data_IF_500012660888
#
_entry.id   IF_500012660888
#
_cell.length_a   1.000
_cell.length_b   1.000
_cell.length_c   1.000
_cell.angle_alpha   90.00
_cell.angle_beta   90.00
_cell.angle_gamma   90.00
#
_symmetry.space_group_name_H-M   'P 1'
#
loop_
_entity.id
_entity.type
_entity.pdbx_description
1 polymer ?
#
# COMPACT_ATOMS: atom_id res chain seq x y z
N UNK A 1 -1.69 -6.07 3.37
CA UNK A 1 -3.33 -5.58 4.27
C UNK A 1 -4.30 -6.24 3.60
N UNK A 2 -5.19 -6.23 4.99
CA UNK A 2 -6.71 -6.67 4.00
C UNK A 2 -7.13 -5.55 3.46
N UNK A 3 -8.40 -5.23 2.78
CA UNK A 3 -9.30 -4.26 2.44
C UNK A 3 -10.85 -4.95 2.70
N UNK A 4 -11.02 -4.49 3.99
CA UNK A 4 -12.68 -5.11 3.96
C UNK A 4 -13.26 -4.32 3.09
N UNK A 5 -14.31 -4.48 2.88
CA UNK A 5 -15.99 -3.51 2.39
C UNK A 5 -16.83 -4.39 3.01
N UNK A 6 -18.03 -3.48 3.92
CA UNK A 6 -19.42 -4.05 3.82
C UNK A 6 -20.17 -3.31 2.81
N UNK A 7 -21.48 -4.05 1.95
CA UNK A 7 -22.36 -3.03 1.32
C UNK A 7 -23.37 -3.46 1.91
N UNK A 8 -24.06 -2.68 1.87
CA UNK A 8 -25.64 -2.78 2.65
C UNK A 8 -26.35 -2.46 1.42
N UNK A 9 -27.77 -3.84 1.40
CA UNK A 9 -28.90 -3.63 0.79
C UNK A 9 -29.58 -2.74 1.54
N UNK A 10 -29.79 -1.92 0.65
CA UNK A 10 -31.21 -0.55 0.87
C UNK A 10 -32.52 -0.99 0.67
N UNK A 11 -32.07 -1.81 -0.29
CA UNK A 11 -34.14 -2.24 -1.07
C UNK A 11 -34.38 -3.31 -0.50
N UNK A 12 -35.40 -3.52 -0.76
CA UNK A 12 -36.75 -4.43 -0.11
C UNK A 12 -36.47 -5.99 -0.65
N UNK A 13 -35.73 -6.01 -2.66
CA UNK A 13 -35.47 -7.05 -2.87
C UNK A 13 -34.04 -8.02 -2.13
N UNK A 14 -34.11 -8.94 -2.17
CA UNK A 14 -32.77 -9.85 -1.85
C UNK A 14 -31.89 -10.39 -3.29
N UNK A 15 -30.78 -9.92 -2.77
CA UNK A 15 -29.45 -10.00 -4.28
C UNK A 15 -29.01 -11.19 -3.83
N UNK A 16 -29.12 -12.25 -4.51
CA UNK A 16 -28.04 -13.17 -4.13
C UNK A 16 -26.71 -13.52 -4.70
N UNK A 17 -26.43 -12.19 -5.86
CA UNK A 17 -24.95 -12.38 -6.25
C UNK A 17 -24.40 -10.88 -6.20
N UNK A 18 -23.82 -10.24 -5.52
CA UNK A 18 -23.31 -8.84 -5.76
C UNK A 18 -21.81 -8.30 -6.37
N UNK A 19 -21.42 -8.02 -7.55
CA UNK A 19 -20.29 -8.33 -7.61
C UNK A 19 -19.55 -6.68 -7.17
N UNK A 20 -18.92 -6.67 -6.89
CA UNK A 20 -17.88 -5.28 -6.55
C UNK A 20 -16.22 -5.41 -6.81
N UNK A 21 -16.16 -4.07 -7.62
CA UNK A 21 -14.86 -3.60 -8.21
C UNK A 21 -14.10 -2.78 -6.95
N UNK A 22 -12.32 -2.84 -6.72
CA UNK A 22 -11.62 -2.35 -6.32
C UNK A 22 -10.68 -1.78 -6.83
N UNK A 23 -10.58 -0.68 -7.01
CA UNK A 23 -9.69 0.36 -7.69
C UNK A 23 -8.52 1.03 -6.59
N UNK A 24 -7.54 1.45 -7.42
CA UNK A 24 -7.03 1.93 -6.38
C UNK A 24 -6.63 3.61 -7.12
N UNK A 25 -6.89 4.69 -6.38
CA UNK A 25 -6.84 5.89 -6.69
C UNK A 25 -5.71 6.69 -6.71
N UNK A 26 -5.14 7.04 -7.61
CA UNK A 26 -3.88 8.34 -7.87
C UNK A 26 -4.08 9.55 -7.04
N UNK A 27 -3.55 10.40 -6.67
CA UNK A 27 -3.20 12.14 -6.71
C UNK A 27 -4.12 12.34 -8.02
N UNK A 28 -3.98 12.04 -9.27
CA UNK A 28 -4.03 12.71 -10.16
C UNK A 28 -5.44 12.72 -10.65
N UNK A 29 -6.23 11.65 -9.57
CA UNK A 29 -7.54 11.62 -9.91
C UNK A 29 -7.58 10.33 -10.87
N UNK A 30 -6.91 9.69 -11.48
CA UNK A 30 -6.81 8.84 -12.09
C UNK A 30 -7.06 7.47 -11.47
N UNK A 31 -8.10 6.13 -11.94
CA UNK A 31 -7.89 4.85 -11.24
C UNK A 31 -7.88 3.87 -12.16
N UNK A 32 -7.16 3.07 -10.88
CA UNK A 32 -6.59 1.53 -11.60
C UNK A 32 -6.92 0.67 -11.19
N UNK A 33 -7.89 -0.27 -12.04
CA UNK A 33 -7.81 -1.48 -11.43
C UNK A 33 -7.44 -2.37 -10.56
N UNK A 34 -8.04 -3.00 -9.18
CA UNK A 34 -6.96 -4.03 -8.13
C UNK A 34 -7.34 -5.24 -8.70
N UNK A 35 -8.78 -5.45 -8.36
CA UNK A 35 -9.11 -6.76 -8.73
C UNK A 35 -11.06 -6.16 -8.49
N UNK A 36 -11.98 -7.95 -8.70
CA UNK A 36 -13.06 -7.69 -8.26
C UNK A 36 -13.52 -9.07 -7.56
N UNK A 37 -14.95 -8.98 -6.73
CA UNK A 37 -15.25 -10.23 -6.48
C UNK A 37 -16.89 -10.31 -6.55
N UNK A 38 -17.31 -11.31 -5.98
CA UNK A 38 -18.86 -11.62 -6.23
C UNK A 38 -19.00 -11.85 -4.50
N UNK A 39 -19.98 -11.25 -4.01
CA UNK A 39 -20.62 -11.47 -3.15
C UNK A 39 -21.76 -12.79 -3.26
N UNK A 40 -21.23 -13.81 -2.99
CA UNK A 40 -22.65 -14.86 -2.44
C UNK A 40 -23.52 -14.78 -1.33
N UNK A 41 -24.33 -13.81 -1.32
CA UNK A 41 -25.39 -13.26 -0.14
C UNK A 41 -26.02 -14.88 1.30
N UNK A 42 -25.94 -15.76 0.12
CA UNK A 42 -26.30 -16.90 0.73
C UNK A 42 -25.27 -17.83 1.55
N UNK A 43 -24.43 -17.64 0.94
CA UNK A 43 -22.34 -18.20 2.00
C UNK A 43 -22.16 -17.34 2.95
N UNK A 44 -22.10 -15.90 2.76
CA UNK A 44 -21.81 -14.89 3.70
C UNK A 44 -23.03 -14.90 4.98
N UNK A 45 -24.02 -14.66 4.75
CA UNK A 45 -24.59 -15.30 5.94
C UNK A 45 -23.71 -16.00 7.11
N UNK A 46 -23.13 -16.73 7.28
CA UNK A 46 -22.21 -17.69 7.84
C UNK A 46 -20.62 -17.24 8.32
N UNK A 47 -20.21 -16.24 8.08
CA UNK A 47 -18.98 -15.39 8.35
C UNK A 47 -18.49 -15.22 9.68
N UNK A 48 -17.68 -15.68 10.40
CA UNK A 48 -17.82 -15.35 11.96
C UNK A 48 -17.54 -13.64 12.40
N UNK A 49 -16.85 -13.11 11.63
CA UNK A 49 -16.75 -11.46 12.19
C UNK A 49 -17.11 -10.49 11.37
N UNK A 50 -18.78 -9.79 11.50
CA UNK A 50 -19.05 -8.61 11.18
C UNK A 50 -18.52 -7.34 12.25
N UNK A 51 -18.08 -6.32 12.18
CA UNK A 51 -17.65 -5.20 12.68
C UNK A 51 -19.55 -4.69 13.50
N UNK A 52 -19.71 -4.25 14.66
CA UNK A 52 -20.85 -3.93 14.98
C UNK A 52 -21.56 -2.78 14.29
N UNK A 53 -20.38 -2.26 13.46
CA UNK A 53 -21.32 -1.15 12.56
C UNK A 53 -21.60 -1.78 11.28
N UNK A 54 -21.83 -2.62 10.94
CA UNK A 54 -22.03 -3.52 9.71
C UNK A 54 -23.52 -4.61 10.13
N UNK A 55 -23.58 -4.49 11.49
CA UNK A 55 -24.96 -5.05 11.90
C UNK A 55 -26.06 -4.91 11.69
N UNK A 56 -26.10 -3.48 11.09
CA UNK A 56 -27.70 -2.37 10.83
C UNK A 56 -27.72 -2.80 9.31
N UNK A 57 -29.12 -3.75 9.68
CA UNK A 57 -29.51 -4.22 8.33
C UNK A 57 -29.38 -4.95 7.62
N UNK A 58 -29.33 -5.63 5.96
CA UNK A 58 -28.90 -6.38 4.94
C UNK A 58 -27.58 -5.81 4.54
N UNK A 59 -26.68 -6.37 5.13
CA UNK A 59 -25.18 -6.07 5.07
C UNK A 59 -24.63 -7.61 5.11
N UNK A 60 -23.54 -6.93 3.62
CA UNK A 60 -22.86 -8.26 3.23
C UNK A 60 -21.48 -7.84 3.05
N UNK A 61 -20.39 -8.82 3.71
CA UNK A 61 -19.07 -8.37 3.69
C UNK A 61 -18.07 -8.94 2.68
N UNK A 62 -16.89 -8.03 2.13
CA UNK A 62 -15.73 -8.82 1.12
C UNK A 62 -14.89 -8.53 1.52
N UNK A 63 -13.68 -9.05 1.00
CA UNK A 63 -12.47 -8.93 1.16
C UNK A 63 -11.41 -9.09 0.43
N UNK A 64 -10.45 -8.20 -0.17
CA UNK A 64 -9.17 -8.83 -0.67
C UNK A 64 -8.01 -7.87 -0.16
N UNK A 65 -6.98 -9.30 -0.35
CA UNK A 65 -5.63 -8.72 -0.16
C UNK A 65 -4.94 -7.67 -1.00
N UNK A 66 -4.43 -6.89 -0.52
CA UNK A 66 -3.58 -5.61 -0.93
C UNK A 66 -2.27 -5.69 -0.33
N UNK A 67 -1.39 -5.46 -1.74
CA UNK A 67 0.17 -5.15 -0.91
C UNK A 67 0.20 -3.53 -1.37
N UNK A 68 0.76 -2.74 -0.50
CA UNK A 68 1.97 -1.47 -1.37
C UNK A 68 3.39 -2.11 -1.59
N UNK A 69 3.12 -1.26 -2.84
CA UNK A 69 4.32 -1.47 -3.73
C UNK A 69 5.58 -0.26 -2.75
N UNK A 70 6.45 -0.47 -3.53
CA UNK A 70 8.05 0.44 -2.89
C UNK A 70 7.74 1.70 -3.64
N UNK A 71 6.91 2.15 -4.47
CA UNK A 71 6.55 3.27 -5.36
C UNK A 71 5.16 4.13 -5.15
N UNK A 72 4.34 3.45 -3.88
CA UNK A 72 3.26 3.71 -2.94
C UNK A 72 3.31 4.07 -2.10
N UNK A 73 3.44 5.82 -1.55
CA UNK A 73 3.85 6.11 -0.46
C UNK A 73 3.17 7.11 0.19
N UNK A 74 2.78 7.81 0.88
CA UNK A 74 1.90 8.69 1.13
C UNK A 74 0.38 9.07 1.28
N UNK A 75 -0.25 9.48 0.72
CA UNK A 75 -1.96 9.60 1.04
C UNK A 75 -2.50 8.41 0.01
N UNK A 76 -3.11 6.82 -0.18
CA UNK A 76 -3.25 6.73 -0.98
C UNK A 76 -4.65 6.31 -0.63
N UNK A 77 -5.69 6.17 -2.35
CA UNK A 77 -6.98 6.06 -2.36
C UNK A 77 -7.56 4.77 -2.82
N UNK A 78 -8.70 3.95 -2.02
CA UNK A 78 -8.86 3.12 -2.22
C UNK A 78 -10.59 3.24 -2.85
N UNK A 79 -10.84 3.32 -3.89
CA UNK A 79 -12.46 3.19 -4.22
C UNK A 79 -12.88 2.08 -4.57
N UNK A 80 -13.67 1.44 -4.07
CA UNK A 80 -14.78 -0.10 -3.83
C UNK A 80 -16.24 0.41 -4.56
N UNK A 81 -16.46 0.08 -5.96
CA UNK A 81 -18.22 0.14 -6.67
C UNK A 81 -18.21 -1.41 -6.95
N UNK A 82 -19.57 -0.76 -6.12
CA UNK A 82 -20.52 -1.96 -6.55
C UNK A 82 -21.67 -1.58 -8.05
N UNK A 83 -21.58 -3.40 -8.01
CA UNK A 83 -22.64 -3.44 -9.53
C UNK A 83 -21.98 -2.49 -10.60
N UNK A 84 -20.73 -2.49 -11.23
CA UNK A 84 -20.55 -1.48 -12.12
C UNK A 84 -21.23 -1.89 -13.57
N UNK A 85 -21.45 -2.67 -13.79
CA UNK A 85 -22.10 -3.23 -14.75
C UNK A 85 -23.47 -2.64 -14.94
N UNK A 86 -24.60 -2.52 -13.72
CA UNK A 86 -25.47 -2.20 -13.14
C UNK A 86 -26.55 -3.24 -14.07
N UNK A 87 -26.43 -4.90 -13.08
CA UNK A 87 -26.89 -5.73 -13.49
C UNK A 87 -28.26 -6.12 -12.82
N UNK A 88 -27.39 -5.34 -11.50
CA UNK A 88 -28.91 -5.75 -10.79
C UNK A 88 -29.77 -4.09 -10.71
N UNK A 89 -30.91 -4.16 -10.62
CA UNK A 89 -31.93 -3.58 -10.43
C UNK A 89 -31.97 -2.61 -9.07
N UNK A 90 -31.66 -1.61 -8.64
CA UNK A 90 -31.57 -0.75 -7.77
C UNK A 90 -32.33 0.40 -7.88
N UNK A 91 -32.99 1.37 -6.31
CA UNK A 91 -33.58 1.73 -6.75
C UNK A 91 -32.88 3.47 -6.82
N UNK A 92 -31.86 3.06 -6.46
CA UNK A 92 -30.33 4.51 -6.64
C UNK A 92 -29.29 3.71 -7.32
N UNK A 93 -28.72 3.94 -8.19
CA UNK A 93 -27.87 3.49 -8.95
C UNK A 93 -26.54 4.06 -8.78
N UNK A 94 -26.71 5.29 -8.21
CA UNK A 94 -25.82 6.78 -7.87
C UNK A 94 -25.20 6.51 -6.68
N UNK A 95 -25.57 5.50 -5.39
CA UNK A 95 -25.08 5.27 -4.12
C UNK A 95 -24.07 4.11 -3.99
N UNK A 96 -23.67 3.88 -5.52
CA UNK A 96 -23.04 2.45 -5.36
C UNK A 96 -21.14 2.34 -5.57
N UNK A 97 -20.86 3.77 -5.15
CA UNK A 97 -19.15 3.95 -4.83
C UNK A 97 -19.00 4.75 -3.75
N UNK A 98 -18.07 4.08 -2.87
CA UNK A 98 -17.74 4.54 -1.65
C UNK A 98 -16.03 4.61 -1.92
N UNK A 99 -15.15 5.50 -1.27
CA UNK A 99 -13.52 6.30 -1.11
C UNK A 99 -13.52 6.26 0.31
N UNK A 100 -12.62 5.54 -0.03
CA UNK A 100 -11.03 5.56 1.62
C UNK A 100 -9.74 6.08 1.09
N UNK A 101 -9.46 6.94 2.45
CA UNK A 101 -7.99 7.11 2.25
C UNK A 101 -7.33 6.24 2.88
N UNK A 102 -6.00 6.12 2.60
CA UNK A 102 -5.29 5.78 3.97
C UNK A 102 -3.56 6.12 3.63
N UNK A 103 -2.91 6.62 4.90
CA UNK A 103 -1.75 7.46 4.35
C UNK A 103 -0.42 5.41 4.87
N UNK A 104 -0.10 5.61 3.87
CA UNK A 104 1.22 4.57 3.21
C UNK A 104 2.48 5.56 4.52
N UNK A 105 2.92 5.16 5.06
CA UNK A 105 4.37 5.58 5.52
C UNK A 105 5.47 5.54 4.30
N UNK A 106 6.14 6.38 3.85
CA UNK A 106 7.63 6.47 3.43
C UNK A 106 8.37 6.05 4.58
N UNK A 107 9.08 5.38 4.43
CA UNK A 107 10.30 4.83 5.16
C UNK A 107 12.11 5.21 4.53
N UNK A 108 12.91 5.89 4.80
CA UNK A 108 14.45 6.38 3.78
C UNK A 108 14.69 4.83 3.74
N UNK A 109 15.22 5.00 1.78
CA UNK A 109 15.69 3.96 1.22
C UNK A 109 17.12 4.88 0.64
N UNK A 110 18.35 4.01 1.87
CA UNK A 110 19.45 4.66 1.66
C UNK A 110 20.56 3.97 0.65
N UNK A 111 21.07 4.49 -0.26
CA UNK A 111 22.12 4.65 -1.38
C UNK A 111 23.29 4.75 -1.36
N UNK A 112 24.82 4.36 -1.40
CA UNK A 112 25.78 4.75 -1.78
C UNK A 112 26.76 4.38 -3.41
N UNK A 113 27.06 4.94 -3.87
CA UNK A 113 27.82 4.39 -4.93
C UNK A 113 29.48 4.55 -4.86
N UNK A 114 30.34 4.26 -5.68
CA UNK A 114 31.81 4.65 -5.79
C UNK A 114 32.05 5.92 -6.18
N UNK A 115 31.17 6.64 -6.86
CA UNK A 115 31.27 7.97 -6.83
C UNK A 115 31.03 8.93 -5.47
N UNK A 116 30.60 8.14 -3.90
CA UNK A 116 29.78 8.89 -2.89
C UNK A 116 31.44 8.35 -2.28
N UNK A 117 32.10 8.03 -2.47
CA UNK A 117 33.42 7.76 -1.48
C UNK A 117 34.83 8.47 -2.26
N UNK A 118 35.57 9.21 -1.03
CA UNK A 118 37.17 9.89 -1.68
C UNK A 118 37.69 9.69 -0.44
N UNK A 119 39.10 10.24 -0.93
CA UNK A 119 39.85 9.83 -0.12
C UNK A 119 40.58 10.90 -0.13
N UNK A 120 41.23 11.56 1.16
CA UNK A 120 42.02 12.71 1.39
C UNK A 120 43.22 13.02 0.14
N UNK A 121 43.84 11.79 0.18
CA UNK A 121 44.75 11.81 -0.88
C UNK A 121 44.82 10.52 -1.76
N UNK A 122 44.33 10.44 -3.17
CA UNK A 122 43.75 9.29 -3.90
C UNK A 122 45.55 8.25 -4.06
N UNK A 123 46.45 9.09 -3.89
CA UNK A 123 47.79 8.09 -4.13
C UNK A 123 48.46 8.22 -3.23
N UNK A 124 48.29 7.96 -1.51
CA UNK A 124 49.53 7.85 -0.45
C UNK A 124 50.44 7.16 -0.48
N UNK A 125 51.13 8.12 -0.07
CA UNK A 125 52.52 7.42 0.17
C UNK A 125 52.86 5.92 1.46
N UNK A 126 53.80 5.22 1.61
CA UNK A 126 54.26 4.13 2.47
C UNK A 126 53.56 4.98 3.35
N UNK A 127 52.80 4.47 4.87
CA UNK A 127 52.96 4.87 5.93
C UNK A 127 52.23 6.70 5.97
N UNK A 128 51.58 7.25 5.27
CA UNK A 128 51.08 7.80 5.01
C UNK A 128 49.42 7.70 5.49
N UNK A 129 49.10 8.65 6.73
CA UNK A 129 47.80 8.49 7.23
C UNK A 129 46.85 9.71 6.29
N UNK A 130 45.48 8.99 5.48
CA UNK A 130 44.92 9.78 5.12
C UNK A 130 42.94 9.30 5.77
N UNK A 131 42.30 10.55 5.49
CA UNK A 131 40.82 10.04 5.64
C UNK A 131 40.33 9.67 4.37
N UNK A 132 39.13 9.24 4.42
CA UNK A 132 38.32 8.02 3.76
C UNK A 132 36.94 8.73 3.95
N UNK A 133 36.26 9.44 3.34
CA UNK A 133 35.00 10.32 3.06
C UNK A 133 34.10 9.26 2.62
N UNK A 134 32.72 9.19 3.20
CA UNK A 134 31.77 8.45 2.09
C UNK A 134 30.16 9.36 2.40
N UNK A 135 29.43 9.65 0.89
CA UNK A 135 28.17 10.26 1.13
C UNK A 135 26.94 9.02 1.39
N UNK A 136 26.28 9.14 1.99
CA UNK A 136 25.26 8.26 1.83
C UNK A 136 23.66 9.20 1.55
N UNK A 137 23.12 8.83 0.47
CA UNK A 137 22.05 9.85 -0.04
C UNK A 137 20.52 8.44 0.45
N UNK A 138 19.90 9.60 1.15
CA UNK A 138 18.52 8.54 0.99
C UNK A 138 17.91 8.93 -0.54
N UNK A 139 17.16 8.46 -0.79
CA UNK A 139 16.15 8.28 -2.26
C UNK A 139 14.83 9.05 -1.82
N UNK A 140 14.44 8.43 -0.80
CA UNK A 140 13.21 9.06 -0.35
C UNK A 140 13.02 10.37 -0.01
N UNK A 141 11.85 11.37 -0.16
CA UNK A 141 11.62 12.61 0.12
C UNK A 141 11.50 12.68 1.79
N UNK A 142 11.68 12.04 2.86
CA UNK A 142 11.69 12.15 4.26
C UNK A 142 13.18 12.44 4.66
N UNK A 143 12.97 13.23 6.07
CA UNK A 143 14.01 13.32 6.92
C UNK A 143 14.31 11.75 7.27
N UNK A 144 15.65 11.39 7.24
CA UNK A 144 16.45 10.15 7.91
C UNK A 144 16.97 10.80 8.85
N UNK A 145 16.74 9.83 10.29
CA UNK A 145 17.15 10.30 11.48
C UNK A 145 18.46 9.41 11.54
N UNK A 146 19.19 9.62 12.80
CA UNK A 146 20.47 9.06 12.97
C UNK A 146 20.60 7.40 12.39
N UNK A 147 21.73 7.04 11.42
CA UNK A 147 21.83 5.77 10.95
C UNK A 147 23.07 5.81 11.05
N UNK A 148 24.16 4.24 11.45
CA UNK A 148 25.23 3.79 11.25
C UNK A 148 25.60 3.42 9.99
N UNK A 149 27.05 3.86 9.97
CA UNK A 149 27.77 3.03 8.42
C UNK A 149 28.85 2.96 9.16
N UNK A 150 29.33 1.58 8.46
CA UNK A 150 30.72 1.12 8.77
C UNK A 150 31.64 0.71 7.58
N UNK A 151 33.13 1.42 8.13
CA UNK A 151 33.31 1.51 6.85
C UNK A 151 34.09 -0.19 7.14
N UNK A 152 34.65 -1.10 6.17
CA UNK A 152 35.86 -2.49 5.81
C UNK A 152 36.83 -1.76 5.18
N UNK A 153 37.89 -2.27 5.68
CA UNK A 153 38.78 -2.74 4.54
C UNK A 153 39.27 -4.10 3.58
N UNK A 154 37.75 -5.05 4.29
CA UNK A 154 38.05 -6.19 3.57
C UNK A 154 36.67 -6.41 3.57
N UNK A 155 36.56 -8.00 3.01
CA UNK A 155 34.65 -8.21 2.57
C UNK A 155 34.03 -8.70 4.09
N UNK A 156 32.76 -7.83 4.29
CA UNK A 156 32.55 -7.69 5.67
C UNK A 156 32.08 -9.58 6.15
N UNK A 157 31.97 -10.31 5.34
CA UNK A 157 31.54 -11.66 5.34
C UNK A 157 33.06 -12.31 6.20
N UNK A 158 33.81 -11.90 5.75
CA UNK A 158 35.27 -12.05 6.58
C UNK A 158 35.37 -11.58 7.88
N UNK A 159 34.58 -11.15 8.49
CA UNK A 159 34.65 -10.40 9.90
C UNK A 159 33.72 -11.24 10.77
N UNK A 160 33.95 -12.23 11.58
CA UNK A 160 33.28 -13.02 12.70
C UNK A 160 33.70 -12.51 13.87
#
# INVERSE_FOLDING_TARGET
>A
MYITTIVHNDGELNVPLIPVDFYYMLDNGSVIWIQNQTIDTAAMKNLEYMPPEAMKGDAYMTQITWVATPSEYGIQGIQVVVDLNNTIDEIHEDNNVAFKAMNINIVPDLKISTSDIFFSDPTPNEGQEITIFSMIHNTEDIVTNNFHVQIYYDNPSNMI
#
